data_IF_633676460622
#
_entry.id   IF_633676460622
#
_cell.length_a   1.000
_cell.length_b   1.000
_cell.length_c   1.000
_cell.angle_alpha   90.00
_cell.angle_beta   90.00
_cell.angle_gamma   90.00
#
_symmetry.space_group_name_H-M   'P 1'
#
loop_
_entity.id
_entity.type
_entity.pdbx_description
1 polymer ?
#
# COMPACT_ATOMS: atom_id res chain seq x y z
N UNK A 1 0.33 -3.85 15.33
CA UNK A 1 -0.83 -5.17 14.64
C UNK A 1 0.11 -6.53 14.33
N UNK A 2 -0.14 -7.67 14.86
CA UNK A 2 0.53 -8.93 15.22
C UNK A 2 0.27 -9.65 13.61
N UNK A 3 1.11 -10.68 13.62
CA UNK A 3 0.92 -11.64 12.99
C UNK A 3 -0.64 -12.44 12.77
N UNK A 4 -0.88 -13.12 13.94
CA UNK A 4 -2.29 -13.76 14.37
C UNK A 4 -3.03 -12.96 14.17
N UNK A 5 -3.63 -11.55 14.19
CA UNK A 5 -4.54 -10.76 13.66
C UNK A 5 -4.58 -10.62 12.57
N UNK A 6 -3.46 -10.77 11.54
CA UNK A 6 -3.70 -10.66 10.06
C UNK A 6 -4.22 -12.15 9.67
N UNK A 7 -3.57 -12.98 10.02
CA UNK A 7 -4.28 -14.24 9.85
C UNK A 7 -5.66 -14.63 10.85
N UNK A 8 -6.40 -13.51 11.66
CA UNK A 8 -7.71 -13.96 11.69
C UNK A 8 -8.55 -13.16 10.92
N UNK A 9 -7.77 -12.40 10.53
CA UNK A 9 -8.65 -11.09 9.83
C UNK A 9 -8.80 -11.48 8.40
N UNK A 10 -7.76 -12.46 7.95
CA UNK A 10 -7.94 -12.99 6.12
C UNK A 10 -8.61 -14.05 6.40
N UNK A 11 -9.17 -14.72 7.44
CA UNK A 11 -9.84 -16.20 7.79
C UNK A 11 -11.07 -15.74 7.88
N UNK A 12 -11.51 -14.54 8.06
CA UNK A 12 -12.63 -13.62 8.27
C UNK A 12 -13.38 -13.42 7.02
N UNK A 13 -12.18 -12.58 6.36
CA UNK A 13 -12.95 -11.69 5.39
C UNK A 13 -12.26 -12.13 3.94
N UNK A 14 -11.51 -12.62 3.55
CA UNK A 14 -10.57 -13.17 2.81
C UNK A 14 -10.08 -14.41 2.64
N UNK A 15 -10.87 -16.15 3.20
CA UNK A 15 -10.22 -16.56 3.43
C UNK A 15 -9.53 -17.59 1.87
N UNK A 16 -9.25 -17.08 1.08
CA UNK A 16 -9.01 -17.33 -0.17
C UNK A 16 -7.42 -16.53 -0.17
N UNK A 17 -6.99 -15.73 0.86
CA UNK A 17 -6.10 -14.86 0.86
C UNK A 17 -5.16 -15.74 2.14
N UNK A 18 -3.75 -16.33 1.48
CA UNK A 18 -2.56 -17.20 1.94
C UNK A 18 -1.74 -15.95 2.57
N UNK A 19 -1.70 -16.02 4.40
CA UNK A 19 -0.45 -15.17 5.01
C UNK A 19 0.93 -15.97 4.74
N UNK A 20 2.10 -15.54 3.93
CA UNK A 20 2.80 -16.00 3.66
C UNK A 20 3.97 -16.18 4.68
N UNK A 21 5.00 -16.89 5.23
CA UNK A 21 6.23 -16.79 6.10
C UNK A 21 7.10 -16.97 5.24
N UNK A 22 8.30 -16.42 5.41
CA UNK A 22 9.20 -16.44 4.85
C UNK A 22 10.29 -16.85 5.82
N UNK A 23 11.59 -17.36 5.54
CA UNK A 23 12.62 -18.16 6.49
C UNK A 23 13.88 -16.56 6.98
N UNK A 24 13.57 -15.78 6.50
CA UNK A 24 14.08 -14.59 6.11
C UNK A 24 13.70 -13.35 6.26
N UNK A 25 14.29 -11.92 7.16
CA UNK A 25 13.23 -11.37 7.25
C UNK A 25 13.51 -10.64 6.49
N UNK A 26 11.93 -9.52 5.84
CA UNK A 26 11.65 -9.15 5.02
C UNK A 26 11.48 -7.49 5.37
N UNK A 27 12.70 -7.14 6.09
CA UNK A 27 12.23 -5.49 6.87
C UNK A 27 12.26 -4.47 6.36
N UNK A 28 13.21 -4.53 4.59
CA UNK A 28 13.44 -3.63 3.35
C UNK A 28 12.48 -4.04 2.17
N UNK A 29 11.87 -2.87 1.45
CA UNK A 29 11.49 -3.35 0.09
C UNK A 29 12.53 -4.51 -0.82
N UNK A 30 13.50 -4.21 -0.80
CA UNK A 30 14.52 -4.83 -1.54
C UNK A 30 14.76 -6.68 -0.85
N UNK A 31 14.41 -6.84 0.34
CA UNK A 31 14.50 -7.71 0.96
C UNK A 31 13.52 -9.13 0.85
N UNK A 32 12.10 -7.72 0.71
CA UNK A 32 11.16 -8.37 0.69
C UNK A 32 10.87 -9.07 -0.96
N UNK A 33 11.05 -8.32 -2.08
CA UNK A 33 10.77 -8.15 -3.39
C UNK A 33 11.73 -9.46 -3.38
N UNK A 34 12.84 -9.95 -3.04
CA UNK A 34 13.87 -11.20 -3.39
C UNK A 34 12.90 -12.35 -2.63
N UNK A 35 12.64 -12.06 -0.98
CA UNK A 35 12.10 -12.94 -0.82
C UNK A 35 10.75 -13.85 -1.45
N UNK A 36 10.09 -13.04 -1.99
CA UNK A 36 8.80 -13.13 -2.56
C UNK A 36 9.06 -13.26 -4.19
N UNK A 37 10.38 -13.07 -4.84
CA UNK A 37 10.30 -13.36 -6.52
C UNK A 37 9.71 -12.12 -6.77
N UNK A 38 9.54 -11.01 -6.32
CA UNK A 38 8.68 -9.79 -7.43
C UNK A 38 9.57 -8.85 -7.39
N UNK A 39 9.23 -7.34 -8.24
CA UNK A 39 9.77 -6.49 -8.46
C UNK A 39 9.42 -5.36 -7.17
N UNK A 40 10.80 -4.67 -6.83
CA UNK A 40 10.56 -4.12 -5.66
C UNK A 40 9.31 -2.92 -5.67
N UNK A 41 8.65 -2.30 -6.59
CA UNK A 41 7.31 -1.98 -7.09
C UNK A 41 6.14 -2.81 -6.71
N UNK A 42 6.39 -3.87 -6.66
CA UNK A 42 5.02 -4.71 -6.19
C UNK A 42 4.92 -5.09 -4.91
N UNK A 43 5.72 -4.24 -3.86
CA UNK A 43 5.97 -4.92 -2.49
C UNK A 43 5.09 -3.20 -2.10
N UNK A 44 3.77 -3.87 -1.41
CA UNK A 44 3.09 -2.92 -1.11
C UNK A 44 3.82 -1.84 0.39
N UNK A 45 3.87 -1.06 -0.24
CA UNK A 45 4.57 -0.26 1.71
C UNK A 45 2.90 0.94 2.36
N UNK A 46 3.09 0.18 3.29
CA UNK A 46 1.95 1.33 4.33
C UNK A 46 2.98 2.51 4.76
N UNK A 47 2.86 3.67 4.58
CA UNK A 47 3.58 4.85 5.25
C UNK A 47 2.42 5.75 6.21
N UNK A 48 2.48 6.23 7.54
CA UNK A 48 1.57 6.98 7.66
C UNK A 48 2.06 8.71 7.58
N UNK A 49 1.60 9.10 6.56
CA UNK A 49 1.20 10.58 6.49
C UNK A 49 0.37 11.37 7.22
N UNK A 50 1.04 12.75 7.65
CA UNK A 50 0.40 13.64 8.38
C UNK A 50 0.57 15.03 7.30
N UNK A 51 -1.12 15.23 6.87
CA UNK A 51 -0.80 16.55 6.09
C UNK A 51 -1.93 18.01 6.98
N UNK A 52 -1.35 19.03 7.18
CA UNK A 52 -1.83 19.66 8.37
C UNK A 52 -2.20 19.46 9.67
N UNK A 53 -3.21 19.25 9.55
CA UNK A 53 -4.39 18.33 11.37
C UNK A 53 -4.45 16.88 10.66
N UNK A 54 -4.46 16.30 9.99
CA UNK A 54 -4.91 15.03 9.15
C UNK A 54 -3.80 13.80 9.51
N UNK A 55 -4.09 12.60 9.71
CA UNK A 55 -3.35 11.88 9.81
C UNK A 55 -4.33 10.59 8.97
N UNK A 56 -3.65 9.57 8.13
CA UNK A 56 -3.84 8.76 6.88
C UNK A 56 -2.57 8.19 6.72
N UNK A 57 -3.20 6.92 6.30
CA UNK A 57 -2.29 5.76 5.72
C UNK A 57 -2.39 6.00 4.63
N UNK A 58 -1.37 5.74 3.59
CA UNK A 58 -1.18 5.68 2.05
C UNK A 58 -0.04 4.37 1.83
N UNK A 59 -0.77 3.65 1.11
CA UNK A 59 -0.95 2.17 0.90
C UNK A 59 0.29 2.86 -0.86
N UNK A 60 1.44 2.48 -1.08
CA UNK A 60 1.86 2.71 -2.19
C UNK A 60 3.26 1.63 -2.45
N UNK A 61 3.83 1.69 -3.99
CA UNK A 61 4.66 0.80 -4.66
C UNK A 61 5.94 1.07 -3.95
N UNK A 62 6.53 -0.10 -3.47
CA UNK A 62 7.92 0.11 -2.43
C UNK A 62 8.79 0.94 -3.00
N UNK A 63 8.60 1.05 -3.70
CA UNK A 63 9.88 1.93 -4.70
C UNK A 63 9.42 3.32 -4.96
N UNK A 64 8.40 3.77 -5.11
CA UNK A 64 7.64 5.33 -4.83
C UNK A 64 7.97 5.66 -4.12
N UNK A 65 8.18 7.47 -4.55
CA UNK A 65 8.71 8.52 -3.24
C UNK A 65 7.42 8.96 -3.28
N UNK A 66 6.78 9.98 -2.00
CA UNK A 66 5.64 10.73 -1.86
C UNK A 66 6.62 11.95 -2.72
N UNK A 67 4.96 12.53 -3.31
CA UNK A 67 5.15 13.38 -3.57
C UNK A 67 4.41 15.00 -2.71
N UNK A 68 5.00 15.77 -1.81
CA UNK A 68 4.56 16.34 -0.63
C UNK A 68 3.98 17.80 -1.33
N UNK A 69 4.40 18.27 -2.63
CA UNK A 69 3.12 18.75 -3.47
C UNK A 69 1.87 18.14 -3.64
N UNK A 70 1.70 17.11 -4.43
CA UNK A 70 0.56 16.49 -4.62
C UNK A 70 -0.13 15.62 -3.10
N UNK A 71 0.57 15.61 -2.18
CA UNK A 71 -0.09 14.67 -1.16
C UNK A 71 -1.08 15.93 -0.35
N UNK A 72 -0.04 17.38 -0.50
CA UNK A 72 -0.74 18.74 0.04
C UNK A 72 -2.13 18.71 -0.92
N UNK A 73 -2.12 19.00 -1.68
CA UNK A 73 -2.79 19.25 -3.01
C UNK A 73 -4.29 18.15 -2.93
N UNK A 74 -3.70 17.08 -2.45
CA UNK A 74 -5.04 15.70 -2.24
C UNK A 74 -6.12 15.93 -1.27
N UNK A 75 -5.00 16.58 -0.05
CA UNK A 75 -5.57 16.41 1.63
C UNK A 75 -5.61 17.72 1.93
N UNK A 76 -5.76 19.26 1.64
CA UNK A 76 -5.93 20.11 2.39
C UNK A 76 -7.31 20.38 2.49
N UNK A 77 -8.09 20.67 3.30
CA UNK A 77 -8.76 21.56 3.97
C UNK A 77 -10.43 21.34 3.87
N UNK A 78 -11.66 21.73 4.66
CA UNK A 78 -11.76 22.76 5.85
C UNK A 78 -12.50 22.02 7.16
N UNK A 79 -13.05 21.55 7.35
CA UNK A 79 -14.45 20.92 8.29
C UNK A 79 -14.32 19.20 9.12
N UNK A 80 -14.12 19.24 9.79
CA UNK A 80 -13.57 18.44 11.41
C UNK A 80 -14.58 17.13 11.64
N UNK A 81 -13.77 16.27 11.56
CA UNK A 81 -13.79 14.67 11.45
C UNK A 81 -12.74 13.45 12.22
N UNK A 82 -13.55 13.11 13.08
CA UNK A 82 -13.20 11.98 13.74
C UNK A 82 -13.40 10.65 13.39
N UNK A 83 -12.86 10.50 12.88
CA UNK A 83 -13.68 9.17 11.97
C UNK A 83 -11.35 7.63 12.55
N UNK A 84 -12.07 6.46 12.10
CA UNK A 84 -10.76 6.19 11.70
C UNK A 84 -9.95 6.53 10.63
N UNK A 85 -8.31 5.95 10.84
CA UNK A 85 -7.32 6.57 9.88
C UNK A 85 -7.78 6.06 8.48
N UNK A 86 -8.37 7.22 8.03
CA UNK A 86 -8.15 6.94 6.40
C UNK A 86 -7.43 6.12 5.79
N UNK A 87 -7.75 5.47 4.76
CA UNK A 87 -7.02 4.99 3.66
C UNK A 87 -6.99 4.72 2.49
N UNK A 88 -5.09 5.64 1.85
CA UNK A 88 -5.67 5.87 0.44
C UNK A 88 -4.59 4.96 -0.45
N UNK A 89 -4.87 4.33 -1.60
CA UNK A 89 -3.88 3.63 -2.19
C UNK A 89 -3.33 4.70 -3.34
N UNK A 90 -2.16 4.47 -4.01
CA UNK A 90 -1.46 5.24 -4.63
C UNK A 90 -2.01 5.10 -6.04
N UNK A 91 -2.23 5.56 -6.94
CA UNK A 91 -2.30 5.19 -8.79
C UNK A 91 -1.65 4.16 -9.16
N UNK A 92 -0.30 4.53 -8.59
CA UNK A 92 0.84 3.56 -9.61
C UNK A 92 0.62 2.34 -9.51
N UNK A 93 -0.03 2.13 -7.79
CA UNK A 93 -0.69 0.67 -8.01
C UNK A 93 -1.27 -0.77 -9.04
N UNK A 94 -2.00 -0.13 -9.71
CA UNK A 94 -2.65 -0.45 -10.63
C UNK A 94 -2.11 -0.69 -12.27
N UNK A 95 -0.68 -0.75 -11.88
CA UNK A 95 0.28 -1.13 -13.40
C UNK A 95 0.42 -2.70 -12.86
N UNK A 96 0.08 -3.30 -11.56
CA UNK A 96 0.38 -4.64 -11.12
C UNK A 96 -1.31 -5.22 -11.42
N UNK A 97 -1.28 -5.91 -11.46
CA UNK A 97 -2.18 -7.44 -11.15
C UNK A 97 -2.40 -7.55 -9.46
N UNK A 98 -1.15 -7.98 -8.71
CA UNK A 98 -0.86 -8.43 -7.29
C UNK A 98 0.49 -7.25 -6.65
N UNK A 99 0.16 -7.48 -5.60
CA UNK A 99 0.98 -6.73 -4.50
C UNK A 99 1.38 -7.17 -3.05
N UNK A 100 2.42 -7.16 -2.76
CA UNK A 100 2.63 -7.62 -1.91
C UNK A 100 2.95 -7.00 -0.35
N UNK A 101 1.78 -6.81 0.29
CA UNK A 101 1.46 -6.14 1.37
C UNK A 101 2.22 -6.85 2.64
N UNK A 102 3.49 -6.12 4.02
CA UNK A 102 3.46 -7.05 4.94
C UNK A 102 2.73 -7.43 6.00
N UNK A 103 2.89 -8.71 6.60
CA UNK A 103 1.63 -9.15 7.51
C UNK A 103 1.77 -9.24 9.18
N UNK A 104 2.38 -8.10 9.91
CA UNK A 104 2.28 -7.94 10.87
C UNK A 104 3.51 -8.98 11.76
N UNK A 105 4.41 -9.12 11.04
CA UNK A 105 5.60 -10.00 11.42
C UNK A 105 6.66 -9.36 10.40
N UNK A 106 8.02 -9.40 10.57
CA UNK A 106 9.33 -9.13 9.95
C UNK A 106 9.34 -10.01 8.85
N UNK A 107 9.16 -10.94 8.54
CA UNK A 107 9.06 -12.56 7.75
C UNK A 107 8.10 -12.55 7.11
N UNK A 108 6.83 -12.29 7.32
CA UNK A 108 5.46 -12.25 6.74
C UNK A 108 4.76 -11.45 5.88
N UNK A 109 4.30 -11.90 4.89
CA UNK A 109 3.38 -10.75 3.81
C UNK A 109 2.31 -11.94 3.51
N UNK A 110 1.93 -10.83 2.56
CA UNK A 110 0.38 -11.53 1.37
C UNK A 110 0.47 -11.00 0.48
N UNK A 111 0.07 -12.04 -0.81
CA UNK A 111 0.13 -11.93 -1.83
C UNK A 111 -1.48 -11.74 -2.13
N UNK A 112 -1.51 -10.11 -2.45
CA UNK A 112 -3.44 -10.10 -2.88
C UNK A 112 -3.41 -8.75 -4.73
N UNK A 113 -4.35 -9.02 -4.79
CA UNK A 113 -5.02 -8.67 -6.12
C UNK A 113 -5.08 -7.58 -5.60
N UNK A 114 -4.54 -6.52 -6.52
CA UNK A 114 -4.52 -4.91 -5.98
C UNK A 114 -6.08 -4.25 -5.81
N UNK A 115 -6.81 -4.65 -6.64
CA UNK A 115 -8.34 -3.94 -6.31
C UNK A 115 -9.13 -4.41 -5.33
N UNK A 116 -8.77 -5.98 -4.79
CA UNK A 116 -9.26 -6.12 -3.57
C UNK A 116 -8.65 -5.69 -2.41
N UNK A 117 -7.27 -5.56 -2.40
CA UNK A 117 -6.37 -5.01 -1.42
C UNK A 117 -7.28 -3.95 -0.83
N UNK A 118 -7.51 -2.96 -2.01
CA UNK A 118 -7.87 -1.40 -1.61
C UNK A 118 -9.73 -2.17 -1.07
N UNK A 119 -10.73 -2.64 -1.52
CA UNK A 119 -11.73 -3.29 -1.41
C UNK A 119 -11.73 -3.67 0.45
N UNK A 120 -10.53 -4.43 0.73
CA UNK A 120 -10.72 -5.12 2.04
C UNK A 120 -10.45 -3.66 2.95
N UNK A 121 -9.25 -2.78 2.65
CA UNK A 121 -9.43 -1.72 3.12
C UNK A 121 -10.02 -0.56 3.37
N UNK A 122 -11.49 -0.52 2.39
CA UNK A 122 -12.09 0.54 2.55
C UNK A 122 -11.08 1.93 1.69
N UNK A 123 -9.72 1.57 1.20
CA UNK A 123 -9.23 2.90 0.43
C UNK A 123 -9.66 3.46 -0.56
N UNK A 124 -9.58 4.81 -0.76
CA UNK A 124 -9.56 5.65 -1.97
C UNK A 124 -8.43 5.68 -2.38
N UNK A 125 -8.63 5.95 -4.20
CA UNK A 125 -7.32 6.44 -5.02
C UNK A 125 -6.87 7.49 -4.88
N UNK A 126 -5.58 7.74 -5.15
CA UNK A 126 -4.85 9.30 -5.10
C UNK A 126 -3.79 9.09 -5.98
N UNK A 127 -3.19 9.86 -6.73
CA UNK A 127 -2.00 10.19 -7.21
C UNK A 127 -1.10 11.16 -6.54
N UNK A 128 -0.17 10.45 -5.84
CA UNK A 128 0.22 11.03 -4.30
C UNK A 128 1.84 10.51 -4.72
N UNK A 129 2.39 9.62 -5.86
CA UNK A 129 4.09 9.32 -5.79
C UNK A 129 4.27 10.57 -6.64
N UNK A 130 5.28 10.18 -6.58
CA UNK A 130 6.65 11.01 -7.55
C UNK A 130 7.01 9.48 -8.43
N UNK A 131 6.15 9.62 -9.94
CA UNK A 131 7.19 8.69 -11.45
C UNK A 131 8.06 9.56 -11.97
N UNK A 132 8.80 8.80 -11.05
CA UNK A 132 10.45 8.83 -12.08
C UNK A 132 9.89 7.58 -12.97
N UNK A 133 9.46 7.43 -13.48
CA UNK A 133 8.59 6.41 -15.14
C UNK A 133 9.47 7.53 -15.90
N UNK A 134 10.13 7.20 -16.81
CA UNK A 134 10.37 8.32 -17.71
C UNK A 134 9.14 8.60 -18.91
N UNK A 135 9.63 9.27 -19.48
CA UNK A 135 8.48 9.86 -20.37
C UNK A 135 7.77 9.44 -21.33
N UNK A 136 7.55 7.96 -21.32
CA UNK A 136 6.59 7.14 -21.67
C UNK A 136 5.09 7.01 -20.96
N UNK A 137 5.17 6.92 -19.77
CA UNK A 137 3.96 6.79 -18.95
C UNK A 137 2.61 8.09 -18.85
N UNK A 138 2.20 8.27 -19.98
CA UNK A 138 1.28 9.14 -20.19
C UNK A 138 -0.29 8.67 -19.68
N UNK A 139 -0.79 8.55 -19.07
CA UNK A 139 -1.94 8.65 -18.34
C UNK A 139 -2.77 7.79 -19.43
N UNK A 140 -3.33 6.09 -19.07
CA UNK A 140 -4.43 5.49 -19.98
C UNK A 140 -5.68 6.63 -19.56
N UNK A 141 -6.05 7.19 -21.11
CA UNK A 141 -7.40 7.18 -21.35
C UNK A 141 -8.56 8.17 -20.45
N UNK A 142 -8.37 9.53 -20.49
CA UNK A 142 -9.61 10.19 -21.56
C UNK A 142 -11.04 8.86 -21.25
#
# INVERSE_FOLDING_TARGET
MSLQSVKAFFAEYAPDVEVIETPTSSATVALAAEAHGVEPGQIAKTICLRVGDRVMLVVARGDARIDNRKSRDAFVCPFGLASPLPVYCDVSLRIYDQVVPAAGATNAAVKIGVERMAALTGAEWCDICQDELGPGHRALGR
#
